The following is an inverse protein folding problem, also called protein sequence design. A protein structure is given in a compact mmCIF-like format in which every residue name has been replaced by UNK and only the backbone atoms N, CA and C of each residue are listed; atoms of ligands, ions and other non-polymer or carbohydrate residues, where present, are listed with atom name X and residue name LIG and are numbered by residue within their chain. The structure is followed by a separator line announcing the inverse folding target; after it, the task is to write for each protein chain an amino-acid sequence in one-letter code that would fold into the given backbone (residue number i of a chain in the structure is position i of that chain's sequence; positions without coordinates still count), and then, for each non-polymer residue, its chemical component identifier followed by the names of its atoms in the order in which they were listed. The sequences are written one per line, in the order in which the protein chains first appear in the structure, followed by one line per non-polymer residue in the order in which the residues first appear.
data_IF_377498716010
#
_entry.id   IF_377498716010
#
_cell.length_a   1.000
_cell.length_b   1.000
_cell.length_c   1.000
_cell.angle_alpha   90.00
_cell.angle_beta   90.00
_cell.angle_gamma   90.00
#
_symmetry.space_group_name_H-M   'P 1'
#
loop_
_entity.id
_entity.type
_entity.pdbx_description
1 polymer ?
#
# COMPACT_ATOMS: atom_id res chain seq x y z
N UNK A 1 -17.43 -2.55 -20.02
CA UNK A 1 -18.28 -3.42 -19.36
C UNK A 1 -17.63 -3.39 -17.48
N UNK A 2 -18.23 -2.79 -16.76
CA UNK A 2 -17.92 -2.61 -15.31
C UNK A 2 -18.00 -4.27 -14.91
N UNK A 3 -17.99 -5.24 -14.97
CA UNK A 3 -18.15 -6.55 -14.62
C UNK A 3 -16.44 -6.85 -14.79
N UNK A 4 -16.02 -6.92 -16.30
CA UNK A 4 -15.25 -7.12 -16.39
C UNK A 4 -14.33 -6.44 -16.21
N UNK A 5 -13.87 -4.96 -16.32
CA UNK A 5 -12.91 -4.14 -15.10
C UNK A 5 -12.40 -4.49 -13.90
N UNK A 6 -14.07 -4.97 -12.57
CA UNK A 6 -13.58 -5.27 -12.04
C UNK A 6 -13.31 -6.72 -12.03
N UNK A 7 -13.55 -8.00 -13.00
CA UNK A 7 -12.33 -8.50 -13.11
C UNK A 7 -11.40 -8.70 -13.06
N UNK A 8 -10.41 -7.66 -14.18
CA UNK A 8 -9.42 -7.49 -14.38
C UNK A 8 -8.60 -6.67 -12.91
N UNK A 9 -9.50 -6.38 -12.03
CA UNK A 9 -8.61 -5.92 -11.30
C UNK A 9 -8.25 -6.69 -9.62
N UNK A 10 -8.89 -7.67 -9.85
CA UNK A 10 -8.95 -8.59 -8.52
C UNK A 10 -7.36 -9.18 -8.93
N UNK A 11 -6.79 -9.21 -9.95
CA UNK A 11 -5.49 -9.70 -9.92
C UNK A 11 -4.16 -8.62 -10.71
N UNK A 12 -4.91 -7.70 -10.43
CA UNK A 12 -3.75 -6.74 -10.53
C UNK A 12 -2.81 -6.48 -9.28
N UNK A 13 -1.44 -6.94 -9.72
CA UNK A 13 -0.39 -6.50 -9.20
C UNK A 13 0.16 -5.66 -9.66
N UNK A 14 0.83 -4.38 -9.04
CA UNK A 14 1.56 -3.37 -9.23
C UNK A 14 2.86 -2.87 -8.91
N UNK A 15 3.97 -2.91 -9.38
CA UNK A 15 4.99 -2.28 -9.07
C UNK A 15 4.80 -0.38 -8.83
N UNK A 16 5.28 -0.03 -7.28
CA UNK A 16 4.70 1.82 -6.72
C UNK A 16 5.78 1.76 -6.31
N UNK A 17 5.97 3.51 -6.16
CA UNK A 17 6.73 3.80 -5.53
C UNK A 17 6.63 3.45 -3.98
N UNK A 18 6.09 2.74 -3.46
CA UNK A 18 6.21 2.51 -1.90
C UNK A 18 6.01 0.83 -2.11
N UNK A 19 6.82 0.14 -3.04
CA UNK A 19 6.90 -1.01 -3.49
C UNK A 19 5.91 -1.95 -3.84
N UNK A 20 5.58 -3.60 -4.36
CA UNK A 20 5.10 -4.23 -5.03
C UNK A 20 3.55 -4.04 -3.86
N UNK A 21 2.25 -3.39 -4.66
CA UNK A 21 0.72 -3.43 -4.59
C UNK A 21 -0.21 -4.42 -4.68
N UNK A 22 -1.06 -4.84 -3.94
CA UNK A 22 -2.27 -6.08 -4.60
C UNK A 22 -3.53 -5.75 -3.74
N UNK A 23 -4.33 -6.25 -4.19
CA UNK A 23 -5.91 -5.31 -4.02
C UNK A 23 -6.77 -6.97 -4.00
N UNK A 24 -7.38 -6.92 -2.88
CA UNK A 24 -8.50 -8.00 -2.32
C UNK A 24 -9.56 -7.89 -3.41
N UNK A 25 -10.55 -8.70 -3.32
CA UNK A 25 -11.81 -9.08 -4.13
C UNK A 25 -12.83 -7.81 -4.11
N UNK A 26 -12.63 -6.70 -2.85
CA UNK A 26 -13.35 -5.61 -2.35
C UNK A 26 -12.88 -4.58 -3.29
N UNK A 27 -11.58 -4.84 -3.34
CA UNK A 27 -10.68 -3.41 -3.89
C UNK A 27 -9.88 -3.08 -2.69
N UNK A 28 -9.60 -3.42 -1.62
CA UNK A 28 -9.07 -3.24 -1.01
C UNK A 28 -7.63 -3.30 -1.12
N UNK A 29 -6.46 -2.70 -0.21
CA UNK A 29 -5.02 -3.16 -0.33
C UNK A 29 -4.98 -4.39 0.66
N UNK A 30 -4.27 -4.97 0.20
CA UNK A 30 -3.72 -6.89 0.90
C UNK A 30 -2.76 -6.29 2.51
N UNK A 31 -1.71 -5.95 1.47
CA UNK A 31 -0.79 -5.75 2.61
C UNK A 31 -0.63 -4.25 3.35
N UNK A 32 -1.64 -3.28 3.53
CA UNK A 32 -1.32 -2.13 4.46
C UNK A 32 -0.50 -1.70 5.04
N UNK A 33 -0.06 -3.47 6.32
CA UNK A 33 0.63 -2.99 7.45
C UNK A 33 2.09 -2.72 6.92
N UNK A 34 2.57 -3.86 5.59
CA UNK A 34 3.77 -3.29 4.85
C UNK A 34 4.42 -2.01 4.53
N UNK A 35 3.12 -1.16 4.03
CA UNK A 35 3.45 -0.02 3.80
C UNK A 35 2.88 1.38 4.96
N UNK A 36 2.63 0.67 6.30
CA UNK A 36 2.62 1.81 7.21
C UNK A 36 4.43 2.04 8.17
N UNK A 37 4.57 3.02 7.72
CA UNK A 37 5.94 3.70 8.29
C UNK A 37 5.16 4.51 9.49
N UNK A 38 6.40 4.58 10.44
CA UNK A 38 5.87 5.62 11.60
C UNK A 38 7.48 6.42 11.75
N UNK A 39 7.48 8.25 11.78
CA UNK A 39 8.21 8.79 11.73
C UNK A 39 7.90 9.80 13.13
N UNK A 40 9.11 10.28 13.14
CA UNK A 40 9.42 11.02 14.43
C UNK A 40 9.87 12.28 13.85
N UNK A 41 9.48 13.19 14.68
CA UNK A 41 10.10 14.57 14.14
C UNK A 41 11.52 14.69 15.17
N UNK A 42 12.45 15.25 14.31
CA UNK A 42 13.97 15.37 15.17
C UNK A 42 14.31 16.70 14.40
N UNK A 43 14.84 17.56 15.08
CA UNK A 43 15.59 18.84 14.34
C UNK A 43 15.03 20.02 13.31
N UNK A 44 13.36 19.24 12.99
CA UNK A 44 12.20 19.81 11.78
C UNK A 44 12.38 18.43 10.66
N UNK A 45 12.82 17.59 10.51
CA UNK A 45 12.70 16.85 9.88
C UNK A 45 11.89 15.46 10.21
N UNK A 46 10.92 14.70 9.59
CA UNK A 46 10.68 13.67 9.82
C UNK A 46 11.63 12.06 9.22
N UNK A 47 11.93 11.73 10.55
CA UNK A 47 12.32 10.17 10.75
C UNK A 47 11.83 9.45 10.85
N UNK A 48 12.32 8.14 9.57
CA UNK A 48 11.30 7.07 10.03
C UNK A 48 12.10 6.25 11.57
N UNK A 49 11.39 5.74 12.18
CA UNK A 49 11.21 4.75 13.32
C UNK A 49 11.07 3.46 13.17
N UNK A 50 11.38 2.63 13.94
CA UNK A 50 10.42 1.57 14.49
C UNK A 50 10.29 1.41 15.80
N UNK A 51 8.43 0.78 16.06
CA UNK A 51 7.80 0.54 17.41
C UNK A 51 9.36 -0.03 18.57
N UNK A 52 9.54 -0.13 19.45
CA UNK A 52 10.43 -0.82 20.05
C UNK A 52 9.48 -1.82 21.23
#
# INVERSE_FOLDING_TARGET
DPAQIKAAMRNVQMDSPIGPIAFDQYGDLTDQAAHLHLFEVQNGDFVEVSPK
#
